data_IF_963056652464
#
_entry.id   IF_963056652464
#
_cell.length_a   1.000
_cell.length_b   1.000
_cell.length_c   1.000
_cell.angle_alpha   90.00
_cell.angle_beta   90.00
_cell.angle_gamma   90.00
#
_symmetry.space_group_name_H-M   'P 1'
#
loop_
_entity.id
_entity.type
_entity.pdbx_description
1 polymer ?
#
# COMPACT_ATOMS: atom_id res chain seq x y z
N UNK A 1 0.24 6.25 -13.07
CA UNK A 1 -0.38 5.24 -14.38
C UNK A 1 0.47 4.12 -15.02
N UNK A 2 1.78 4.67 -15.06
CA UNK A 2 2.67 3.49 -15.16
C UNK A 2 2.92 2.45 -13.96
N UNK A 3 3.20 2.81 -12.85
CA UNK A 3 2.97 1.61 -11.59
C UNK A 3 2.04 0.78 -11.91
N UNK A 4 0.55 1.24 -12.06
CA UNK A 4 -0.10 -0.30 -11.87
C UNK A 4 -0.36 -0.73 -12.64
N UNK A 5 -0.47 0.10 -14.15
CA UNK A 5 0.02 -1.41 -15.48
C UNK A 5 1.12 -2.05 -15.12
N UNK A 6 2.56 -1.78 -14.24
CA UNK A 6 3.81 -2.75 -14.24
C UNK A 6 3.26 -3.54 -13.04
N UNK A 7 2.42 -3.07 -11.97
CA UNK A 7 1.91 -4.30 -11.34
C UNK A 7 1.18 -5.47 -11.73
N UNK A 8 -0.21 -5.07 -12.52
CA UNK A 8 -1.22 -5.76 -13.34
C UNK A 8 -0.35 -6.66 -14.52
N UNK A 9 0.54 -6.30 -14.73
CA UNK A 9 1.28 -7.22 -15.72
C UNK A 9 2.20 -8.03 -14.62
N UNK A 10 2.66 -7.78 -13.90
CA UNK A 10 3.42 -8.77 -13.19
C UNK A 10 2.54 -9.50 -12.57
N UNK A 11 1.24 -9.08 -11.64
CA UNK A 11 -0.07 -10.26 -11.22
C UNK A 11 -0.04 -11.01 -12.41
N UNK A 12 -0.06 -10.86 -14.13
CA UNK A 12 -0.49 -11.62 -14.98
C UNK A 12 0.52 -12.74 -15.36
N UNK A 13 1.72 -12.39 -15.62
CA UNK A 13 2.73 -13.23 -15.81
C UNK A 13 2.46 -14.17 -14.70
N UNK A 14 2.98 -13.92 -13.19
CA UNK A 14 2.90 -14.77 -11.85
C UNK A 14 1.37 -15.58 -12.63
N UNK A 15 0.63 -15.49 -12.40
CA UNK A 15 -0.30 -16.51 -12.80
C UNK A 15 -0.28 -17.26 -13.74
N UNK A 16 0.10 -16.57 -15.38
CA UNK A 16 0.48 -17.77 -16.18
C UNK A 16 1.63 -18.54 -15.62
N UNK A 17 2.59 -18.03 -15.03
CA UNK A 17 3.84 -19.17 -14.67
C UNK A 17 3.17 -20.14 -13.95
N UNK A 18 2.25 -19.72 -13.02
CA UNK A 18 1.53 -20.78 -12.05
C UNK A 18 0.85 -22.10 -12.92
N UNK A 19 0.12 -21.35 -13.82
CA UNK A 19 -0.42 -22.47 -14.69
C UNK A 19 0.15 -23.42 -15.39
N UNK A 20 1.42 -22.56 -15.76
CA UNK A 20 2.04 -23.31 -16.87
C UNK A 20 2.62 -24.67 -15.88
N UNK A 21 3.38 -24.25 -14.56
CA UNK A 21 4.10 -25.19 -13.85
C UNK A 21 3.79 -25.83 -12.70
N UNK A 22 2.20 -25.72 -12.59
CA UNK A 22 1.17 -26.74 -12.07
C UNK A 22 0.95 -27.69 -12.85
N UNK A 23 1.03 -29.17 -12.01
CA UNK A 23 -0.18 -29.90 -13.53
C UNK A 23 -1.25 -29.93 -13.39
N UNK A 24 -2.05 -29.20 -12.38
CA UNK A 24 -3.32 -29.77 -12.26
C UNK A 24 -3.52 -28.12 -11.76
N UNK A 25 -3.29 -27.09 -12.42
CA UNK A 25 -4.06 -25.78 -12.01
C UNK A 25 -5.17 -25.77 -12.55
N UNK A 26 -5.97 -25.14 -11.61
CA UNK A 26 -7.68 -24.06 -12.45
C UNK A 26 -7.55 -23.21 -11.48
N UNK A 27 -8.00 -21.89 -12.98
CA UNK A 27 -8.25 -20.47 -12.71
C UNK A 27 -9.86 -20.84 -12.29
N UNK A 28 -9.80 -19.57 -11.18
CA UNK A 28 -11.37 -19.00 -11.15
C UNK A 28 -11.86 -18.70 -12.16
N UNK A 29 -13.23 -18.43 -12.90
CA UNK A 29 -13.80 -17.60 -13.62
C UNK A 29 -13.46 -16.15 -13.73
N UNK A 30 -13.65 -15.76 -12.19
CA UNK A 30 -12.83 -13.91 -12.32
C UNK A 30 -11.78 -13.92 -13.24
N UNK A 31 -10.77 -15.00 -12.35
CA UNK A 31 -9.35 -14.83 -12.69
C UNK A 31 -9.15 -15.00 -14.08
N UNK A 32 -9.64 -15.76 -15.21
CA UNK A 32 -9.57 -15.81 -16.35
C UNK A 32 -10.19 -14.57 -17.16
N UNK A 33 -10.98 -14.02 -16.94
CA UNK A 33 -11.38 -12.27 -17.43
C UNK A 33 -10.26 -11.53 -16.83
N UNK A 34 -9.92 -11.49 -15.78
CA UNK A 34 -8.49 -10.66 -15.49
C UNK A 34 -7.27 -10.56 -16.62
N UNK A 35 -7.04 -12.03 -16.28
CA UNK A 35 -5.46 -12.51 -17.27
C UNK A 35 -5.87 -12.16 -18.50
N UNK A 36 -7.15 -12.06 -19.42
CA UNK A 36 -7.21 -11.58 -20.80
C UNK A 36 -7.28 -9.97 -20.72
N UNK A 37 -7.91 -9.95 -19.41
CA UNK A 37 -7.73 -8.33 -19.82
C UNK A 37 -6.29 -7.22 -19.29
N UNK A 38 -5.21 -8.23 -19.07
CA UNK A 38 -4.22 -7.79 -18.25
C UNK A 38 -3.21 -7.75 -19.30
N UNK A 39 -3.12 -9.23 -19.89
CA UNK A 39 -2.12 -9.35 -20.86
C UNK A 39 -1.45 -7.90 -21.77
N UNK A 40 -2.21 -7.38 -22.03
CA UNK A 40 -2.06 -6.33 -23.02
C UNK A 40 -0.39 -5.38 -22.53
N UNK A 41 -1.12 -5.42 -21.17
CA UNK A 41 -0.20 -4.79 -19.86
C UNK A 41 1.30 -5.36 -19.90
N UNK A 42 1.50 -6.61 -19.74
CA UNK A 42 2.77 -7.47 -19.97
C UNK A 42 3.29 -7.71 -21.61
N UNK A 43 2.67 -7.46 -22.37
CA UNK A 43 3.07 -7.12 -23.81
C UNK A 43 3.27 -5.95 -23.96
N UNK A 44 3.09 -4.86 -23.84
CA UNK A 44 3.57 -3.51 -23.45
C UNK A 44 4.37 -3.52 -22.67
N UNK A 45 5.34 -4.35 -22.33
CA UNK A 45 6.45 -3.95 -20.83
C UNK A 45 7.89 -3.88 -21.70
N UNK A 46 8.21 -3.08 -21.80
CA UNK A 46 9.92 -3.29 -22.24
C UNK A 46 10.66 -4.89 -22.16
N UNK A 47 10.66 -5.12 -23.19
CA UNK A 47 11.53 -6.45 -23.14
C UNK A 47 12.54 -7.27 -22.08
N UNK A 48 13.32 -5.79 -21.70
CA UNK A 48 14.44 -6.39 -20.55
C UNK A 48 13.22 -6.31 -19.18
N UNK A 49 12.41 -5.87 -19.13
CA UNK A 49 11.41 -5.76 -18.00
C UNK A 49 10.87 -7.53 -17.72
N UNK A 50 10.08 -8.17 -19.25
CA UNK A 50 9.36 -9.33 -19.60
C UNK A 50 10.74 -10.00 -19.05
N UNK A 51 12.04 -10.14 -19.40
CA UNK A 51 12.89 -11.22 -18.96
C UNK A 51 12.75 -11.26 -17.62
N UNK A 52 13.06 -10.48 -16.82
CA UNK A 52 13.39 -10.46 -15.58
C UNK A 52 11.98 -10.84 -14.81
N UNK A 53 11.37 -10.40 -14.91
CA UNK A 53 9.88 -10.38 -14.44
C UNK A 53 9.43 -12.49 -14.76
N UNK A 54 9.80 -12.99 -16.16
CA UNK A 54 9.58 -14.34 -16.39
C UNK A 54 10.47 -15.18 -15.58
N UNK A 55 12.33 -14.55 -15.21
CA UNK A 55 13.04 -15.08 -14.17
C UNK A 55 12.53 -15.26 -13.13
N UNK A 56 12.07 -14.08 -12.70
CA UNK A 56 12.21 -14.04 -11.39
C UNK A 56 10.45 -14.69 -11.25
N UNK A 57 9.61 -14.94 -11.32
CA UNK A 57 8.01 -15.56 -11.54
C UNK A 57 8.38 -17.18 -11.81
N UNK A 58 9.41 -17.29 -12.53
CA UNK A 58 9.98 -18.79 -12.30
C UNK A 58 10.22 -19.21 -11.31
N UNK A 59 11.51 -18.37 -10.75
CA UNK A 59 12.31 -18.78 -9.71
C UNK A 59 11.19 -18.78 -8.60
N UNK A 60 10.57 -17.84 -8.01
CA UNK A 60 9.56 -17.83 -7.28
C UNK A 60 8.69 -18.95 -6.95
N UNK A 61 7.85 -18.86 -8.22
CA UNK A 61 6.96 -20.51 -8.33
C UNK A 61 7.24 -21.85 -8.34
N UNK A 62 8.55 -22.06 -8.43
CA UNK A 62 9.44 -23.65 -8.04
C UNK A 62 9.50 -23.33 -6.61
N UNK A 63 10.09 -22.19 -5.84
CA UNK A 63 9.89 -22.35 -4.51
C UNK A 63 9.02 -22.20 -3.85
N UNK A 64 7.46 -21.87 -4.01
CA UNK A 64 6.24 -22.30 -3.81
C UNK A 64 5.89 -23.63 -3.54
N UNK A 65 6.39 -23.97 -4.83
CA UNK A 65 6.06 -25.97 -5.23
C UNK A 65 6.59 -26.68 -4.09
N UNK A 66 7.90 -26.58 -3.55
CA UNK A 66 8.74 -26.43 -2.37
C UNK A 66 8.32 -26.34 -1.09
N UNK A 67 8.16 -25.38 -1.04
CA UNK A 67 7.83 -24.65 0.26
C UNK A 67 6.75 -24.52 0.86
N UNK A 68 5.87 -24.23 -0.20
CA UNK A 68 4.28 -23.90 0.50
C UNK A 68 3.24 -24.45 0.09
N UNK A 69 2.96 -24.49 -1.07
CA UNK A 69 1.60 -25.47 -1.90
C UNK A 69 2.10 -26.31 -2.79
N UNK A 70 2.48 -27.49 -2.54
CA UNK A 70 2.88 -28.81 -3.18
C UNK A 70 2.10 -29.21 -4.38
N UNK A 71 2.66 -29.39 -5.58
CA UNK A 71 2.27 -29.80 -6.52
C UNK A 71 1.29 -31.15 -6.56
N UNK A 72 0.34 -31.44 -6.02
CA UNK A 72 -0.12 -32.38 -5.38
C UNK A 72 -1.82 -32.36 -5.45
N UNK A 73 -2.28 -32.61 -6.61
CA UNK A 73 -3.50 -32.29 -6.94
C UNK A 73 -3.87 -31.06 -7.43
N UNK A 74 -5.29 -30.44 -7.32
CA UNK A 74 -6.30 -29.41 -7.70
C UNK A 74 -5.54 -28.31 -6.98
N UNK A 75 -4.64 -27.14 -8.08
CA UNK A 75 -4.33 -26.39 -7.24
C UNK A 75 -5.36 -24.85 -7.95
N UNK A 76 -6.28 -24.53 -7.26
CA UNK A 76 -6.80 -23.09 -7.67
C UNK A 76 -6.17 -22.07 -7.55
N UNK A 77 -6.26 -20.97 -8.40
CA UNK A 77 -5.22 -19.75 -8.91
C UNK A 77 -6.81 -18.95 -8.66
N UNK A 78 -6.73 -18.08 -7.63
CA UNK A 78 -7.47 -16.77 -7.94
C UNK A 78 -6.68 -15.38 -7.44
N UNK A 79 -7.16 -14.18 -8.48
CA UNK A 79 -6.74 -12.97 -8.28
C UNK A 79 -7.89 -12.51 -7.25
N UNK A 80 -7.52 -11.74 -6.38
CA UNK A 80 -8.32 -10.97 -5.47
C UNK A 80 -8.96 -9.73 -5.77
N UNK A 81 -10.06 -9.52 -6.10
CA UNK A 81 -10.68 -8.33 -6.87
C UNK A 81 -10.26 -7.17 -5.80
N UNK A 82 -10.33 -5.99 -6.26
CA UNK A 82 -10.19 -4.92 -4.88
C UNK A 82 -11.40 -4.55 -4.37
N UNK A 83 -12.52 -5.35 -4.74
CA UNK A 83 -13.51 -5.18 -3.23
C UNK A 83 -13.22 -5.86 -2.32
N UNK A 84 -12.27 -7.40 -2.55
CA UNK A 84 -11.98 -8.06 -1.17
C UNK A 84 -10.72 -6.98 -0.50
N UNK A 85 -10.11 -6.21 -1.06
CA UNK A 85 -9.31 -5.42 -0.20
C UNK A 85 -9.56 -4.31 0.41
N UNK A 86 -10.95 -4.24 0.22
CA UNK A 86 -11.79 -2.95 1.17
C UNK A 86 -12.20 -3.81 2.40
N UNK A 87 -11.94 -5.12 2.50
CA UNK A 87 -12.54 -5.72 3.78
C UNK A 87 -11.14 -5.77 5.06
N UNK A 88 -9.99 -5.36 4.42
CA UNK A 88 -8.58 -5.75 4.87
C UNK A 88 -7.79 -6.56 4.58
N UNK A 89 -8.61 -7.77 3.32
CA UNK A 89 -7.53 -8.03 2.55
C UNK A 89 -6.54 -7.81 1.80
N UNK A 90 -5.22 -8.14 2.04
CA UNK A 90 -3.83 -7.49 1.04
C UNK A 90 -3.47 -8.07 -0.02
N UNK A 91 -4.25 -9.47 -0.10
CA UNK A 91 -4.01 -10.54 -0.93
C UNK A 91 -4.05 -10.06 -2.23
N UNK A 92 -3.37 -10.40 -3.65
CA UNK A 92 -3.39 -9.91 -4.75
C UNK A 92 -3.62 -11.31 -5.51
N UNK A 93 -2.91 -12.30 -5.08
CA UNK A 93 -3.23 -13.80 -5.25
C UNK A 93 -3.49 -14.88 -4.52
N UNK A 94 -4.11 -15.98 -4.76
CA UNK A 94 -4.46 -16.83 -3.45
C UNK A 94 -4.31 -17.83 -4.49
N UNK A 95 -3.83 -19.16 -3.57
CA UNK A 95 -3.80 -20.57 -3.97
C UNK A 95 -4.44 -21.23 -3.07
N UNK A 96 -5.21 -22.11 -3.87
CA UNK A 96 -5.80 -23.11 -2.95
C UNK A 96 -6.02 -24.71 -3.42
N UNK A 97 -5.12 -25.35 -2.17
CA UNK A 97 -5.19 -26.94 -2.62
C UNK A 97 -6.01 -27.79 -1.64
N UNK A 98 -6.05 -29.09 -1.59
CA UNK A 98 -6.51 -29.70 -0.69
C UNK A 98 -5.99 -29.48 0.56
N UNK A 99 -4.59 -29.20 0.82
CA UNK A 99 -4.37 -29.05 2.50
C UNK A 99 -3.94 -27.92 2.89
N UNK A 100 -4.99 -26.55 1.64
CA UNK A 100 -4.61 -25.35 2.59
C UNK A 100 -4.55 -24.37 1.62
N UNK A 101 -4.47 -23.22 2.03
CA UNK A 101 -4.28 -21.99 1.19
C UNK A 101 -2.89 -21.29 1.26
N UNK A 102 -2.44 -20.20 0.10
CA UNK A 102 -2.02 -19.41 0.39
C UNK A 102 -1.94 -18.05 0.15
N UNK A 103 -1.11 -17.02 -0.06
CA UNK A 103 -1.70 -15.76 0.41
C UNK A 103 -0.61 -14.76 -0.06
N UNK A 104 -0.67 -14.45 -1.26
CA UNK A 104 0.32 -13.23 -2.08
C UNK A 104 0.02 -11.87 -2.30
N UNK A 105 0.91 -10.95 -1.68
CA UNK A 105 0.74 -9.91 -2.06
C UNK A 105 1.89 -9.34 -2.94
N UNK A 106 1.70 -9.25 -3.88
CA UNK A 106 2.81 -8.98 -5.11
C UNK A 106 2.88 -7.26 -5.57
N UNK A 107 4.49 -7.28 -5.66
CA UNK A 107 5.15 -5.68 -5.49
C UNK A 107 6.27 -5.66 -6.58
N UNK A 108 6.52 -4.81 -7.35
CA UNK A 108 6.88 -4.45 -8.21
C UNK A 108 7.62 -3.19 -7.80
N UNK A 109 8.95 -3.20 -7.47
CA UNK A 109 10.09 -2.38 -7.17
C UNK A 109 9.33 -1.08 -5.68
N UNK A 110 8.86 -1.60 -5.29
CA UNK A 110 7.58 -0.75 -4.23
C UNK A 110 7.49 -1.28 -2.73
N UNK A 111 7.79 -0.54 -1.75
CA UNK A 111 7.95 -0.97 -0.34
C UNK A 111 7.12 -0.30 0.24
N UNK A 112 6.13 0.85 -0.31
CA UNK A 112 4.67 1.26 0.49
C UNK A 112 4.01 0.20 0.70
N UNK A 113 3.43 0.34 1.49
CA UNK A 113 2.52 -0.52 2.32
C UNK A 113 1.18 0.03 1.87
N UNK A 114 0.22 1.51 2.86
CA UNK A 114 -0.91 2.01 2.00
C UNK A 114 -0.62 3.81 1.13
N UNK A 115 -1.74 3.79 1.11
CA UNK A 115 -1.68 5.13 0.61
C UNK A 115 -3.03 5.83 1.33
N UNK A 116 -2.80 6.60 2.63
CA UNK A 116 -4.15 6.87 2.86
C UNK A 116 -4.42 8.91 3.08
N UNK A 117 -5.35 8.79 2.68
CA UNK A 117 -5.57 9.96 2.93
C UNK A 117 -6.23 10.59 4.33
N UNK A 118 -5.37 12.08 4.59
CA UNK A 118 -5.44 12.27 6.00
C UNK A 118 -6.86 12.17 6.73
N UNK A 119 -8.09 13.13 5.79
CA UNK A 119 -9.42 13.09 5.88
C UNK A 119 -9.78 11.80 6.61
N UNK A 120 -9.48 10.28 6.32
CA UNK A 120 -10.20 9.42 6.40
C UNK A 120 -9.67 8.80 8.02
N UNK A 121 -8.50 9.54 8.46
CA UNK A 121 -8.15 8.86 9.79
C UNK A 121 -8.88 8.57 10.32
N UNK A 122 -9.61 8.93 11.23
CA UNK A 122 -10.38 8.14 11.83
C UNK A 122 -11.28 7.15 11.94
N UNK A 123 -11.59 6.34 10.68
CA UNK A 123 -12.21 4.87 10.15
C UNK A 123 -10.87 4.54 10.33
N UNK A 124 -9.68 4.99 9.77
CA UNK A 124 -8.39 4.22 9.88
C UNK A 124 -7.95 3.73 11.18
N UNK A 125 -7.83 4.58 12.19
CA UNK A 125 -7.99 4.63 13.53
C UNK A 125 -8.81 3.73 14.24
N UNK A 126 -10.08 3.34 13.38
CA UNK A 126 -10.66 2.40 14.48
C UNK A 126 -11.67 3.23 15.58
N UNK A 127 -11.45 4.41 15.75
CA UNK A 127 -12.18 5.59 16.05
C UNK A 127 -13.91 5.57 15.57
N UNK A 128 -15.05 5.75 16.72
CA UNK A 128 -16.43 5.83 16.37
C UNK A 128 -16.76 7.07 16.63
N UNK A 129 -16.20 8.04 17.30
CA UNK A 129 -16.14 9.28 17.98
C UNK A 129 -16.82 10.43 16.80
N UNK A 130 -18.21 10.52 16.12
CA UNK A 130 -18.58 11.40 14.85
C UNK A 130 -18.47 12.77 15.35
N UNK A 131 -18.01 13.42 16.51
CA UNK A 131 -18.49 14.65 16.82
C UNK A 131 -17.14 15.24 16.74
N UNK A 132 -15.95 14.27 17.57
CA UNK A 132 -14.40 14.56 17.13
C UNK A 132 -14.35 14.22 15.06
N UNK A 133 -14.86 13.34 14.50
CA UNK A 133 -14.53 13.40 13.53
C UNK A 133 -14.62 14.64 12.58
N UNK A 134 -15.92 15.30 13.01
CA UNK A 134 -16.25 16.08 12.05
C UNK A 134 -15.29 17.87 12.58
N UNK A 135 -14.79 17.68 14.33
CA UNK A 135 -13.93 18.45 14.50
C UNK A 135 -12.53 19.12 13.57
N UNK A 136 -12.05 17.18 13.73
CA UNK A 136 -11.03 16.76 12.60
C UNK A 136 -11.15 17.63 11.08
N UNK A 137 -12.13 17.38 10.52
CA UNK A 137 -12.45 17.46 9.10
C UNK A 137 -12.30 19.13 8.99
N UNK A 138 -12.99 19.48 10.24
CA UNK A 138 -13.44 21.04 10.35
C UNK A 138 -11.52 21.42 10.24
N UNK A 139 -10.85 21.34 10.99
CA UNK A 139 -9.42 21.99 11.00
C UNK A 139 -8.70 21.55 9.64
N UNK A 140 -8.98 20.40 8.72
CA UNK A 140 -8.16 19.96 7.60
C UNK A 140 -8.70 21.45 7.05
N UNK A 141 -9.50 21.37 6.78
CA UNK A 141 -10.23 22.78 5.99
C UNK A 141 -9.78 23.92 6.82
N UNK A 142 -9.64 24.17 7.68
CA UNK A 142 -9.20 25.54 8.12
C UNK A 142 -7.92 25.43 7.45
N UNK A 143 -7.10 24.47 7.82
CA UNK A 143 -5.60 24.67 7.59
C UNK A 143 -5.47 25.02 5.81
N UNK A 144 -6.28 24.44 4.80
CA UNK A 144 -6.40 24.27 3.58
C UNK A 144 -6.87 25.94 3.40
N UNK A 145 -7.78 26.42 3.93
CA UNK A 145 -8.09 27.65 3.80
C UNK A 145 -6.78 29.06 4.30
N UNK A 146 -5.95 28.23 5.22
CA UNK A 146 -5.01 29.31 5.77
C UNK A 146 -4.01 29.54 4.47
N UNK A 147 -3.74 28.15 4.05
CA UNK A 147 -2.68 27.86 2.73
C UNK A 147 -3.43 28.83 1.48
N UNK A 148 -4.45 28.81 1.66
CA UNK A 148 -5.29 29.76 -0.06
C UNK A 148 -5.04 31.07 0.28
N UNK A 149 -5.09 31.34 1.98
CA UNK A 149 -4.52 32.60 2.11
C UNK A 149 -3.06 33.28 1.56
N UNK A 150 -2.18 32.57 2.12
CA UNK A 150 -0.62 32.75 1.85
C UNK A 150 -0.57 32.80 -0.06
N UNK A 151 -1.67 32.03 -0.76
CA UNK A 151 -0.91 31.77 -1.48
C UNK A 151 -2.37 32.93 -2.60
N UNK A 152 -2.97 33.65 -2.06
CA UNK A 152 -3.83 34.58 -2.82
C UNK A 152 -3.19 35.41 -3.69
N UNK A 153 -1.32 36.14 -3.61
CA UNK A 153 -0.87 36.60 -4.29
C UNK A 153 -0.29 36.01 -5.42
N UNK A 154 -0.46 34.65 -5.72
CA UNK A 154 0.12 33.95 -6.82
C UNK A 154 -1.04 33.75 -8.05
N UNK A 155 -0.75 33.67 -9.16
CA UNK A 155 -1.56 33.43 -9.88
C UNK A 155 -1.05 32.23 -10.66
N UNK A 156 -1.67 31.36 -9.64
CA UNK A 156 -1.18 30.05 -10.06
C UNK A 156 -2.34 28.86 -9.10
N UNK A 157 -2.27 27.70 -9.91
CA UNK A 157 -2.87 26.95 -8.90
C UNK A 157 -2.03 25.60 -9.00
N UNK A 158 -0.72 25.73 -9.17
CA UNK A 158 0.35 24.73 -9.27
C UNK A 158 1.25 24.78 -7.89
N UNK A 159 1.27 23.30 -7.32
CA UNK A 159 2.23 23.45 -6.30
C UNK A 159 3.52 23.76 -6.50
N UNK A 160 4.16 23.08 -7.45
CA UNK A 160 5.50 23.56 -7.91
C UNK A 160 6.15 25.11 -8.01
N UNK A 161 4.95 25.64 -8.76
CA UNK A 161 5.28 27.19 -9.04
C UNK A 161 4.99 28.20 -7.69
N UNK A 162 4.13 27.67 -6.78
CA UNK A 162 3.98 27.81 -5.32
C UNK A 162 5.44 27.79 -4.66
N UNK A 163 5.95 26.50 -4.41
CA UNK A 163 7.24 26.07 -4.17
C UNK A 163 8.41 26.84 -4.26
N UNK A 164 8.34 27.05 -5.86
CA UNK A 164 9.56 27.74 -6.76
C UNK A 164 9.94 29.22 -5.62
N UNK A 165 8.42 29.80 -5.77
CA UNK A 165 8.72 31.53 -5.50
C UNK A 165 8.85 31.45 -3.90
N UNK A 166 7.94 30.80 -3.04
CA UNK A 166 8.08 30.56 -1.51
C UNK A 166 8.13 29.09 -1.14
N UNK A 167 9.09 28.37 -1.00
CA UNK A 167 8.64 26.74 -0.01
C UNK A 167 7.92 27.03 0.83
N UNK A 168 8.65 27.59 1.59
CA UNK A 168 7.91 27.83 3.26
C UNK A 168 6.48 27.85 3.44
N UNK A 169 5.26 28.45 2.35
CA UNK A 169 4.08 27.69 2.10
C UNK A 169 3.83 26.38 2.62
N UNK A 170 4.34 25.45 1.50
CA UNK A 170 4.20 24.16 1.66
C UNK A 170 4.75 23.77 2.77
N UNK A 171 5.90 23.81 3.00
CA UNK A 171 6.37 23.51 4.02
C UNK A 171 5.87 23.54 5.40
N UNK A 172 5.30 24.87 5.82
CA UNK A 172 4.17 25.42 6.63
C UNK A 172 2.91 24.18 6.69
N UNK A 173 2.37 24.36 5.56
CA UNK A 173 0.76 23.97 5.13
C UNK A 173 0.98 21.87 5.72
N UNK A 174 2.69 21.34 5.03
CA UNK A 174 2.22 20.12 5.60
C UNK A 174 3.00 20.06 7.23
N UNK A 175 3.26 20.61 7.66
CA UNK A 175 3.42 21.31 8.77
C UNK A 175 2.34 21.16 9.73
N UNK A 176 0.93 21.83 9.68
CA UNK A 176 -0.06 22.01 10.08
C UNK A 176 -0.28 20.42 10.19
N UNK A 177 -0.26 19.98 8.96
CA UNK A 177 -1.48 18.63 8.45
C UNK A 177 -0.54 17.89 9.08
N UNK A 178 0.83 17.31 9.34
CA UNK A 178 1.24 16.45 9.82
C UNK A 178 1.15 16.57 11.47
N UNK A 179 1.41 18.06 11.74
CA UNK A 179 1.06 17.88 13.58
C UNK A 179 -0.74 17.72 13.85
N UNK A 180 -1.27 18.06 13.44
CA UNK A 180 -2.81 17.55 12.94
C UNK A 180 -2.96 15.90 13.44
N UNK A 181 -2.50 15.55 12.18
CA UNK A 181 -2.64 13.75 12.28
C UNK A 181 -1.57 13.34 13.66
N UNK A 182 -0.77 14.05 14.18
CA UNK A 182 -0.28 13.08 15.27
C UNK A 182 -0.47 13.28 16.46
N UNK A 183 -0.87 14.65 16.51
CA UNK A 183 -1.65 14.80 17.86
C UNK A 183 -2.91 14.57 17.84
N UNK A 184 -3.83 14.19 17.07
CA UNK A 184 -4.99 13.50 16.85
C UNK A 184 -4.75 11.83 16.88
N UNK A 185 -3.45 11.18 16.65
CA UNK A 185 -3.48 10.00 16.91
C UNK A 185 -2.93 9.64 18.55
N UNK A 186 -2.15 10.44 18.96
CA UNK A 186 -1.76 10.48 20.11
C UNK A 186 -2.74 10.88 21.25
N UNK A 187 -4.05 11.28 21.19
CA UNK A 187 -5.12 12.27 21.90
C UNK A 187 -6.19 11.29 22.14
N UNK A 188 -6.51 10.82 21.07
CA UNK A 188 -7.91 9.88 20.57
C UNK A 188 -7.50 8.41 21.03
N UNK A 189 -8.59 7.96 21.59
CA UNK A 189 -8.92 6.45 21.74
C UNK A 189 -8.58 5.29 20.91
N UNK A 190 -7.62 5.61 20.16
CA UNK A 190 -7.13 4.41 18.83
C UNK A 190 -7.32 3.30 19.31
N UNK A 191 -7.51 2.40 18.44
CA UNK A 191 -8.11 1.03 18.48
C UNK A 191 -6.64 0.49 17.55
N UNK A 192 -5.58 0.14 18.56
CA UNK A 192 -3.93 -0.11 17.86
C UNK A 192 -4.24 -1.20 16.44
N UNK A 193 -5.25 -1.96 17.26
CA UNK A 193 -5.25 -3.41 16.84
C UNK A 193 -5.68 -3.13 14.95
N UNK A 194 -6.57 -2.41 14.80
CA UNK A 194 -7.48 -1.64 14.00
C UNK A 194 -6.71 -0.99 12.55
N UNK A 195 -6.19 -0.02 13.72
CA UNK A 195 -4.20 0.92 12.49
C UNK A 195 -3.88 -0.20 11.95
N UNK A 196 -3.19 -1.43 13.11
CA UNK A 196 -2.45 -2.17 12.27
C UNK A 196 -2.67 -2.84 11.12
N UNK A 197 -4.04 -3.59 11.08
CA UNK A 197 -5.06 -4.38 10.23
C UNK A 197 -5.08 -3.14 8.77
N UNK A 198 -5.48 -2.28 9.05
CA UNK A 198 -5.77 -1.29 8.21
C UNK A 198 -4.12 -1.10 6.77
N UNK A 199 -2.93 -1.13 7.83
CA UNK A 199 -1.58 -0.55 7.21
C UNK A 199 -1.26 -1.68 6.67
N UNK A 200 -1.03 -3.61 7.39
CA UNK A 200 -0.26 -4.74 7.25
C UNK A 200 -1.50 -5.99 6.60
N UNK A 201 -2.61 -5.20 6.67
CA UNK A 201 -3.89 -6.46 6.30
C UNK A 201 -4.17 -7.38 7.82
N UNK A 202 -5.14 -7.94 7.42
CA UNK A 202 -6.12 -8.65 8.32
C UNK A 202 -5.91 -10.36 8.23
N UNK A 203 -4.60 -10.89 7.03
CA UNK A 203 -5.31 -12.17 7.16
C UNK A 203 -3.38 -12.26 6.92
N UNK A 204 -2.95 -13.35 6.83
CA UNK A 204 -1.73 -14.03 6.72
C UNK A 204 -1.13 -13.89 5.39
N UNK A 205 -0.45 -13.78 5.12
CA UNK A 205 -0.02 -13.31 3.49
C UNK A 205 1.77 -13.38 3.49
N UNK A 206 2.30 -13.78 2.23
CA UNK A 206 3.57 -13.48 2.55
C UNK A 206 3.90 -12.43 0.78
N UNK A 207 4.32 -10.94 1.56
CA UNK A 207 4.71 -9.74 0.53
C UNK A 207 5.78 -10.42 -0.58
N UNK A 208 5.92 -10.13 -1.71
CA UNK A 208 6.75 -10.73 -2.43
C UNK A 208 6.74 -9.44 -3.25
N UNK A 209 8.47 -9.18 -3.40
CA UNK A 209 8.94 -8.12 -4.14
C UNK A 209 9.66 -8.38 -5.14
N UNK A 210 9.57 -8.34 -6.69
CA UNK A 210 9.79 -8.90 -7.33
C UNK A 210 10.82 -7.46 -7.99
N UNK A 211 12.41 -7.40 -8.09
CA UNK A 211 12.66 -6.26 -8.34
C UNK A 211 13.99 -6.98 -10.05
N UNK A 212 14.90 -6.26 -10.07
CA UNK A 212 15.63 -6.44 -11.21
C UNK A 212 16.62 -7.48 -10.96
N UNK A 213 17.04 -7.16 -9.30
CA UNK A 213 18.59 -7.88 -8.75
C UNK A 213 17.74 -9.44 -7.87
N UNK A 214 16.59 -9.63 -7.87
CA UNK A 214 15.91 -10.41 -7.48
C UNK A 214 14.53 -10.57 -6.90
N UNK A 215 14.26 -11.53 -6.30
CA UNK A 215 12.88 -12.11 -5.33
C UNK A 215 12.93 -12.32 -4.04
N UNK A 216 12.26 -10.58 -2.64
CA UNK A 216 12.55 -10.81 -1.52
C UNK A 216 10.75 -11.03 -1.18
N UNK A 217 10.98 -12.10 -0.54
CA UNK A 217 9.61 -12.30 0.35
C UNK A 217 9.86 -12.02 1.99
N UNK A 218 8.78 -11.30 2.46
CA UNK A 218 8.63 -11.15 3.73
C UNK A 218 7.31 -11.82 3.93
N UNK A 219 7.69 -12.61 5.01
CA UNK A 219 6.07 -13.85 5.75
C UNK A 219 5.37 -12.94 6.46
N UNK A 220 4.50 -12.00 5.99
CA UNK A 220 3.23 -11.63 6.96
C UNK A 220 2.42 -12.36 7.83
N UNK A 221 3.03 -13.77 8.84
CA UNK A 221 2.26 -14.92 9.01
C UNK A 221 1.99 -14.87 10.71
N UNK A 222 1.43 -15.14 11.27
CA UNK A 222 1.28 -15.00 12.78
C UNK A 222 1.90 -13.62 13.21
N UNK A 223 1.61 -12.42 12.98
CA UNK A 223 2.05 -11.58 13.46
C UNK A 223 1.11 -11.21 14.91
N UNK A 224 2.24 -10.96 15.89
CA UNK A 224 1.69 -10.15 16.93
C UNK A 224 0.70 -9.32 16.93
N UNK A 225 -0.49 -9.07 17.30
CA UNK A 225 -1.61 -7.72 17.04
C UNK A 225 -0.92 -6.76 18.34
N UNK A 226 -0.75 -5.78 17.73
CA UNK A 226 0.11 -4.26 19.03
C UNK A 226 -1.21 -3.91 19.59
N UNK A 227 -0.95 -3.79 20.92
CA UNK A 227 -2.19 -3.11 22.46
C UNK A 227 -1.55 -1.35 21.93
N UNK A 228 -0.49 -0.76 21.46
CA UNK A 228 -0.42 0.25 22.04
C UNK A 228 0.10 1.08 20.33
N UNK A 229 -0.66 2.18 19.88
CA UNK A 229 -0.04 3.04 18.69
C UNK A 229 0.63 4.38 19.59
N UNK A 230 1.92 4.76 19.09
CA UNK A 230 2.16 6.26 18.97
C UNK A 230 2.97 6.59 17.40
N UNK A 231 2.34 7.92 17.72
CA UNK A 231 2.63 8.80 16.41
C UNK A 231 3.82 10.09 16.98
N UNK A 232 4.83 10.42 15.91
CA UNK A 232 6.06 11.40 16.12
C UNK A 232 6.13 11.72 14.41
N UNK A 233 5.73 13.17 14.81
CA UNK A 233 6.32 13.51 13.72
C UNK A 233 8.06 14.14 13.59
N UNK A 234 8.41 13.98 12.71
CA UNK A 234 9.82 13.58 12.25
C UNK A 234 10.43 14.45 11.77
N UNK A 235 9.16 14.95 10.35
CA UNK A 235 9.90 16.49 9.78
C UNK A 235 8.73 17.06 9.18
N UNK A 236 8.44 18.23 8.28
CA UNK A 236 7.22 18.82 8.17
C UNK A 236 6.45 17.96 7.57
N UNK A 237 6.99 17.02 6.69
CA UNK A 237 6.20 15.95 5.95
C UNK A 237 6.13 14.50 5.91
N UNK A 238 6.88 13.96 7.16
CA UNK A 238 7.11 13.09 7.69
C UNK A 238 6.38 12.93 9.45
N UNK A 239 5.91 11.75 9.27
CA UNK A 239 5.27 11.07 10.84
C UNK A 239 5.44 9.50 10.77
N UNK A 240 5.97 9.18 12.05
CA UNK A 240 6.57 7.97 12.24
C UNK A 240 5.29 7.80 12.80
N UNK A 241 4.80 5.95 12.88
CA UNK A 241 3.94 5.28 13.46
C UNK A 241 5.22 3.81 13.95
N UNK A 242 4.74 4.18 15.37
CA UNK A 242 5.74 3.11 16.55
C UNK A 242 4.14 2.04 17.16
N UNK A 243 4.18 0.93 16.58
CA UNK A 243 3.13 0.20 17.38
C UNK A 243 4.39 -0.55 18.30
N UNK A 244 3.78 -1.25 19.63
CA UNK A 244 4.59 -2.22 20.63
C UNK A 244 4.67 -3.64 20.04
N UNK A 245 4.03 -4.02 19.01
CA UNK A 245 4.93 -5.52 18.54
C UNK A 245 6.54 -5.19 17.85
N UNK A 246 6.43 -4.20 17.44
CA UNK A 246 7.91 -3.61 17.59
C UNK A 246 7.96 -3.56 16.00
N UNK A 247 6.82 -2.86 15.25
CA UNK A 247 6.60 -2.52 13.66
C UNK A 247 6.56 -1.06 14.12
N UNK A 248 7.34 -0.31 12.88
CA UNK A 248 7.16 1.27 12.94
C UNK A 248 7.48 1.42 10.98
N UNK A 249 6.32 2.49 11.01
CA UNK A 249 6.24 2.90 9.92
C UNK A 249 6.44 4.42 9.32
N UNK A 250 7.13 4.81 8.06
CA UNK A 250 7.22 6.27 8.04
C UNK A 250 6.13 7.07 6.82
N UNK A 251 4.90 7.82 7.55
CA UNK A 251 4.02 7.93 6.47
C UNK A 251 4.50 9.41 6.50
N UNK A 252 4.77 9.44 4.78
CA UNK A 252 4.80 10.81 3.79
C UNK A 252 4.27 11.75 3.34
N UNK A 253 3.40 12.61 4.00
CA UNK A 253 2.77 13.41 3.48
C UNK A 253 3.22 14.02 1.97
N UNK A 254 2.21 14.05 1.04
CA UNK A 254 2.49 14.78 -0.31
C UNK A 254 1.07 14.99 -0.84
N UNK A 255 0.83 15.82 -1.53
CA UNK A 255 0.09 16.33 -2.66
C UNK A 255 -0.43 15.31 -3.38
N UNK A 256 -2.02 14.77 -3.91
CA UNK A 256 -1.96 13.64 -4.31
C UNK A 256 -2.24 14.30 -6.00
N UNK A 257 -2.12 15.29 -6.28
CA UNK A 257 -2.44 16.23 -7.74
C UNK A 257 -1.22 17.00 -7.70
N UNK A 258 -0.40 17.86 -8.75
CA UNK A 258 0.10 18.55 -9.12
C UNK A 258 -0.56 20.11 -8.89
N UNK A 259 -1.60 19.79 -9.07
CA UNK A 259 -2.65 20.73 -9.08
C UNK A 259 -3.84 21.39 -7.73
N UNK A 260 -3.86 22.23 -7.37
CA UNK A 260 -4.88 22.44 -6.12
C UNK A 260 -6.16 22.93 -7.02
N UNK A 261 -7.05 23.67 -6.20
CA UNK A 261 -8.22 24.40 -6.58
C UNK A 261 -8.69 25.14 -5.41
N UNK A 262 -8.57 26.27 -5.57
CA UNK A 262 -8.81 27.84 -4.47
C UNK A 262 -10.69 26.99 -4.11
N UNK A 263 -10.47 27.41 -2.83
CA UNK A 263 -11.39 26.92 -2.14
C UNK A 263 -12.50 25.44 -1.63
N UNK A 264 -11.34 24.88 -2.29
CA UNK A 264 -11.55 23.06 -2.02
C UNK A 264 -10.61 22.64 -1.23
N UNK A 265 -10.82 21.88 -0.37
CA UNK A 265 -9.98 20.83 0.74
C UNK A 265 -8.42 20.25 -0.26
N UNK A 266 -7.42 20.78 0.14
CA UNK A 266 -6.50 20.54 -0.36
C UNK A 266 -6.26 18.71 -0.72
N UNK A 267 -5.73 17.82 -1.70
CA UNK A 267 -5.88 17.10 -2.03
C UNK A 267 -4.57 16.01 -1.36
N UNK A 268 -4.17 15.75 -0.58
CA UNK A 268 -3.07 14.89 0.21
C UNK A 268 -3.39 13.24 0.50
N UNK A 269 -2.55 12.80 0.33
CA UNK A 269 -1.85 11.60 1.19
C UNK A 269 -0.86 11.14 1.39
N UNK A 270 -0.96 10.29 2.34
CA UNK A 270 0.39 9.82 2.61
C UNK A 270 0.85 8.91 2.27
N UNK A 271 1.98 8.29 1.63
CA UNK A 271 2.86 7.23 0.88
C UNK A 271 3.39 6.67 2.85
N UNK A 272 3.00 5.31 3.09
CA UNK A 272 3.43 4.77 4.06
C UNK A 272 4.47 3.78 3.43
N UNK A 273 5.87 3.72 4.22
CA UNK A 273 6.54 2.83 4.22
C UNK A 273 7.01 2.09 5.67
N UNK A 274 7.23 0.28 5.60
CA UNK A 274 7.45 -0.14 6.84
C UNK A 274 8.95 0.57 7.10
N UNK A 275 9.47 0.94 7.99
CA UNK A 275 11.15 1.25 8.73
C UNK A 275 11.63 -0.07 9.15
N UNK A 276 10.94 -0.49 10.21
CA UNK A 276 11.19 -1.97 11.18
C UNK A 276 10.27 -2.55 11.05
N UNK A 277 10.59 -3.89 11.20
CA UNK A 277 9.14 -5.00 11.18
C UNK A 277 10.12 -6.01 12.11
N UNK A 278 9.33 -6.69 12.67
CA UNK A 278 9.76 -7.96 13.34
C UNK A 278 9.87 -9.63 12.51
N UNK A 279 9.51 -8.80 11.16
CA UNK A 279 9.46 -10.21 9.98
C UNK A 279 10.73 -10.35 9.70
N UNK A 280 11.23 -11.14 9.61
CA UNK A 280 13.08 -11.87 8.62
C UNK A 280 12.18 -11.84 7.10
N UNK A 281 12.68 -11.05 6.02
CA UNK A 281 13.05 -11.58 5.16
C UNK A 281 13.71 -12.59 4.71
N UNK A 282 13.78 -13.06 3.31
CA UNK A 282 14.54 -13.72 2.34
C UNK A 282 14.30 -13.22 1.39
N UNK A 283 15.63 -14.05 0.14
CA UNK A 283 15.84 -13.34 -1.23
C UNK A 283 15.71 -15.40 -1.98
N UNK A 284 15.24 -14.87 -2.51
CA UNK A 284 14.66 -16.34 -3.73
C UNK A 284 16.18 -16.05 -4.62
N UNK A 285 16.80 -17.13 -5.05
CA UNK A 285 17.78 -17.46 -6.14
C UNK A 285 17.55 -18.49 -6.84
#
# INVERSE_FOLDING_TARGET
MKSNRNGRALEYLLVETFTRLYSSAKLSAQTERDQHRDRQHYDSLPVEMQRYYSQHCQTFVQWVKENRVADQGCVEIIRISDQDAVKGDVTDIRLVSATGQYNLSLKHNNNAVKHQRPGNLFSQLGIADKAQEKSYRTEITAISNRFFARISQFETELFHVVKSQDESIILSFYDEMCGLVTGTINRQPVNANKAFDFLVGNCNFDKVIISRDGVEVLPFSNIAKPRALMAKQTSHNHIQLDFDNGFSFDMRLHTASSRFSVGKTINQKFDTRLISDSVESFFIS
#
